data_IF_745397956608
#
_entry.id   IF_745397956608
#
_cell.length_a   1.000
_cell.length_b   1.000
_cell.length_c   1.000
_cell.angle_alpha   90.00
_cell.angle_beta   90.00
_cell.angle_gamma   90.00
#
_symmetry.space_group_name_H-M   'P 1'
#
loop_
_entity.id
_entity.type
_entity.pdbx_description
1 polymer ?
#
# COMPACT_ATOMS: atom_id res chain seq x y z
N UNK A 1 7.59 5.11 -10.75
CA UNK A 1 6.22 5.44 -9.73
C UNK A 1 6.98 5.29 -8.69
N UNK A 2 7.37 5.70 -7.36
CA UNK A 2 7.57 5.75 -6.29
C UNK A 2 6.08 6.24 -5.61
N UNK A 3 6.07 5.78 -4.11
CA UNK A 3 4.93 5.40 -2.95
C UNK A 3 5.35 5.91 -1.90
N UNK A 4 4.64 6.84 -1.78
CA UNK A 4 4.37 7.74 -0.32
C UNK A 4 3.33 7.50 0.74
N UNK A 5 3.43 6.62 1.59
CA UNK A 5 2.57 6.01 2.48
C UNK A 5 2.66 7.37 4.02
N UNK A 6 1.71 8.05 4.35
CA UNK A 6 1.72 8.91 5.42
C UNK A 6 0.77 8.04 5.99
N UNK A 7 1.76 8.32 7.49
CA UNK A 7 1.17 7.02 8.89
C UNK A 7 0.06 7.75 9.80
N UNK A 8 -0.46 7.55 10.91
CA UNK A 8 -1.31 8.69 11.21
C UNK A 8 -0.93 8.77 12.76
N UNK A 9 0.49 8.02 12.96
CA UNK A 9 1.64 8.36 13.90
C UNK A 9 2.26 9.79 13.40
N UNK A 10 2.24 10.58 12.74
CA UNK A 10 2.67 11.50 11.65
C UNK A 10 4.09 10.85 11.11
N UNK A 11 4.53 9.73 11.26
CA UNK A 11 5.75 9.07 10.02
C UNK A 11 5.22 9.11 8.85
N UNK A 12 6.44 8.87 7.79
CA UNK A 12 6.22 8.47 6.82
C UNK A 12 6.99 7.63 6.35
N UNK A 13 6.32 6.39 5.14
CA UNK A 13 6.88 5.27 4.09
C UNK A 13 7.29 5.88 3.05
N UNK A 14 8.61 5.60 2.49
CA UNK A 14 8.92 5.71 0.86
C UNK A 14 9.25 4.22 0.57
N UNK A 15 8.38 4.01 -0.86
CA UNK A 15 8.58 2.81 -1.33
C UNK A 15 8.95 3.10 -2.84
N UNK A 16 10.22 3.48 -3.42
CA UNK A 16 11.09 3.36 -4.64
C UNK A 16 10.94 2.47 -5.66
N UNK A 17 10.51 2.74 -6.78
CA UNK A 17 10.06 1.65 -7.86
C UNK A 17 9.07 0.31 -7.29
N UNK A 18 7.97 1.06 -6.65
CA UNK A 18 6.65 0.07 -6.81
C UNK A 18 6.29 -0.28 -8.04
N UNK A 19 6.41 -1.29 -7.86
CA UNK A 19 5.98 -2.71 -8.41
C UNK A 19 4.55 -3.19 -8.53
N UNK A 20 3.98 -3.51 -7.23
CA UNK A 20 2.66 -4.10 -7.18
C UNK A 20 2.43 -3.86 -5.07
N UNK A 21 1.14 -3.94 -5.14
CA UNK A 21 0.51 -3.77 -3.98
C UNK A 21 -0.59 -5.11 -3.61
N UNK A 22 -0.25 -5.40 -2.49
CA UNK A 22 -0.99 -6.85 -2.14
C UNK A 22 -1.96 -6.44 -0.87
N UNK A 23 -2.85 -6.92 -0.84
CA UNK A 23 -4.13 -6.45 0.28
C UNK A 23 -4.88 -8.38 0.95
N UNK A 24 -5.09 -8.46 1.99
CA UNK A 24 -6.09 -8.76 2.67
C UNK A 24 -6.92 -8.46 3.71
N UNK A 25 -8.01 -8.95 3.85
CA UNK A 25 -8.83 -8.63 4.52
C UNK A 25 -8.70 -9.70 5.85
N UNK A 26 -8.20 -9.74 7.47
CA UNK A 26 -8.05 -10.65 8.57
C UNK A 26 -9.42 -11.98 8.09
N UNK A 27 -10.45 -11.80 7.82
CA UNK A 27 -11.86 -12.71 7.86
C UNK A 27 -11.41 -13.35 7.09
N UNK A 28 -10.71 -12.92 5.24
CA UNK A 28 -10.54 -13.59 4.37
C UNK A 28 -9.03 -14.37 3.81
N UNK A 29 -9.29 -15.17 3.04
CA UNK A 29 -8.31 -15.87 2.79
C UNK A 29 -7.73 -15.55 1.48
N UNK A 30 -8.78 -14.64 0.83
CA UNK A 30 -8.59 -14.26 -0.56
C UNK A 30 -7.55 -13.02 -0.39
N UNK A 31 -6.36 -13.06 -1.34
CA UNK A 31 -5.43 -11.94 -1.43
C UNK A 31 -5.64 -11.35 -2.39
N UNK A 32 -5.75 -10.27 -2.67
CA UNK A 32 -6.08 -9.20 -3.69
C UNK A 32 -4.70 -8.88 -4.48
N UNK A 33 -4.64 -8.60 -5.72
CA UNK A 33 -3.16 -8.30 -5.77
C UNK A 33 -3.12 -6.94 -6.69
N UNK A 34 -3.11 -5.63 -6.53
CA UNK A 34 -3.17 -3.96 -7.59
C UNK A 34 -1.65 -4.44 -8.34
N UNK A 35 -1.82 -4.04 -9.59
CA UNK A 35 -0.28 -3.92 -10.25
C UNK A 35 -0.38 -2.82 -10.66
N UNK A 36 0.72 -2.12 -10.87
CA UNK A 36 1.34 -0.29 -10.79
C UNK A 36 0.35 0.35 -11.73
N UNK A 37 0.32 -0.79 -12.69
CA UNK A 37 -0.97 0.02 -14.50
C UNK A 37 -2.10 -0.10 -13.65
N UNK A 38 -2.89 -0.95 -13.13
CA UNK A 38 -4.20 -0.17 -12.50
C UNK A 38 -4.01 -0.07 -10.85
N UNK A 39 -3.39 0.92 -10.54
CA UNK A 39 -3.05 1.62 -9.11
C UNK A 39 -4.40 2.52 -8.35
N UNK A 40 -4.75 3.00 -9.68
CA UNK A 40 -6.20 3.54 -9.48
C UNK A 40 -7.23 3.30 -8.94
N UNK A 41 -7.43 1.77 -8.72
CA UNK A 41 -8.36 0.85 -8.22
C UNK A 41 -8.26 0.57 -6.46
N UNK A 42 -6.72 1.22 -6.44
CA UNK A 42 -5.97 1.18 -4.66
C UNK A 42 -7.37 1.76 -3.93
N UNK A 43 -8.34 1.16 -2.85
CA UNK A 43 -9.08 1.96 -1.88
C UNK A 43 -8.23 1.38 -0.71
N UNK A 44 -7.72 2.58 -0.37
CA UNK A 44 -7.97 1.87 1.40
C UNK A 44 -8.63 1.57 2.61
N UNK A 45 -8.54 0.62 3.03
CA UNK A 45 -9.51 -0.19 3.51
C UNK A 45 -8.91 -0.37 5.24
N UNK A 46 -9.42 0.30 6.48
CA UNK A 46 -8.81 0.25 7.59
C UNK A 46 -8.82 -1.52 8.24
N UNK A 47 -9.58 -2.25 7.30
CA UNK A 47 -9.79 -3.54 8.07
C UNK A 47 -8.64 -4.17 7.37
N UNK A 48 -8.05 -4.10 6.38
CA UNK A 48 -7.40 -5.04 5.31
C UNK A 48 -5.75 -4.55 5.72
N UNK A 49 -4.91 -5.16 6.03
CA UNK A 49 -3.38 -5.67 5.77
C UNK A 49 -2.96 -5.77 4.39
N UNK A 50 -1.80 -4.36 4.04
CA UNK A 50 -1.02 -3.70 2.87
C UNK A 50 0.20 -4.57 2.84
N UNK A 51 0.98 -5.16 1.74
CA UNK A 51 1.85 -5.54 1.39
C UNK A 51 2.55 -4.34 0.08
N UNK A 52 3.22 -3.29 0.20
CA UNK A 52 3.82 -2.82 -0.85
C UNK A 52 4.99 -3.21 -1.09
N UNK A 53 5.32 -3.60 -2.82
CA UNK A 53 5.97 -4.04 -3.19
C UNK A 53 7.03 -3.23 -4.34
N UNK A 54 8.47 -2.90 -3.96
CA UNK A 54 9.09 -1.71 -4.76
C UNK A 54 10.86 -2.55 -4.57
N UNK A 55 11.10 -1.62 -4.69
CA UNK A 55 12.85 -1.83 -4.14
C UNK A 55 13.11 -2.43 -2.54
N UNK A 56 11.83 -1.97 -1.95
CA UNK A 56 11.91 -2.57 -0.39
C UNK A 56 10.41 -3.53 -0.67
N UNK A 57 10.03 -4.03 0.20
CA UNK A 57 8.87 -4.36 0.78
C UNK A 57 8.59 -3.95 2.33
N UNK A 58 6.98 -3.68 2.20
CA UNK A 58 6.68 -2.93 3.61
C UNK A 58 5.41 -3.83 3.73
N UNK A 59 5.24 -3.84 4.95
CA UNK A 59 4.13 -4.72 5.33
C UNK A 59 3.37 -3.23 6.49
N UNK A 60 1.96 -2.96 6.15
CA UNK A 60 1.12 -2.38 7.44
C UNK A 60 0.18 -2.34 7.31
N UNK A 61 -1.14 -2.33 8.34
CA UNK A 61 -1.85 -2.01 8.20
C UNK A 61 -2.60 -1.43 7.99
N UNK A 62 -4.55 -1.34 7.62
CA UNK A 62 -4.87 -0.40 6.60
C UNK A 62 -5.20 0.86 8.63
N UNK A 63 -5.72 0.28 9.38
CA UNK A 63 -5.93 1.51 9.95
C UNK A 63 -4.63 2.24 10.48
N UNK A 64 -3.04 1.70 10.42
CA UNK A 64 -2.30 2.96 10.65
C UNK A 64 -2.23 3.98 9.22
N UNK A 65 -3.06 3.58 8.47
CA UNK A 65 -2.79 4.44 7.00
C UNK A 65 -3.26 5.81 6.98
N UNK A 66 -2.91 6.63 7.05
CA UNK A 66 -3.60 8.10 6.53
C UNK A 66 -3.60 8.27 5.60
N UNK A 67 -2.62 8.27 4.41
CA UNK A 67 -3.21 8.20 2.84
C UNK A 67 -1.77 7.74 2.06
N UNK A 68 -2.41 7.01 1.00
CA UNK A 68 -0.97 6.87 -0.03
C UNK A 68 -1.11 7.22 -1.12
N UNK A 69 0.02 8.44 -1.52
CA UNK A 69 0.22 9.31 -2.47
C UNK A 69 1.06 8.71 -3.56
N UNK A 70 0.80 8.37 -5.00
CA UNK A 70 1.84 7.79 -5.98
C UNK A 70 2.39 9.15 -6.86
N UNK A 71 3.84 8.80 -7.03
CA UNK A 71 4.25 10.01 -7.96
C UNK A 71 5.38 9.05 -8.76
N UNK A 72 4.87 9.97 -10.46
CA UNK A 72 6.32 9.58 -11.04
C UNK A 72 7.32 10.33 -10.71
N UNK A 73 9.00 10.09 -11.00
CA UNK A 73 9.71 10.58 -10.69
C UNK A 73 10.53 10.14 -12.13
#
# INVERSE_FOLDING_TARGET
MNCFIRLKNNDYVEIKELKEIKFSYPHSQRVTNIKVDNIQELKISFEANYVFIGKSTVVIKGDEIQYVQLFES
#
